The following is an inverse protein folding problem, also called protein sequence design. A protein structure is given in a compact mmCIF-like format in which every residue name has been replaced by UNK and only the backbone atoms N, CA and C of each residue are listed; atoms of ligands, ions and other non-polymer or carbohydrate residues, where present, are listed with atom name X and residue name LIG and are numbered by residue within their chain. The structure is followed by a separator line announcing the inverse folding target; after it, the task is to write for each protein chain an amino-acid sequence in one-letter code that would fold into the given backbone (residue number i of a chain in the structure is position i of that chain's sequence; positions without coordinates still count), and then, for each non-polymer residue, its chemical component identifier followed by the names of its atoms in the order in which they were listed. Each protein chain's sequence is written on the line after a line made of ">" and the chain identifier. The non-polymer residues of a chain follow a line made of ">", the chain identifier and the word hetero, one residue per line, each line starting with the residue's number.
data_IF_312235560155
#
_entry.id   IF_312235560155
#
_cell.length_a   1.000
_cell.length_b   1.000
_cell.length_c   1.000
_cell.angle_alpha   90.00
_cell.angle_beta   90.00
_cell.angle_gamma   90.00
#
_symmetry.space_group_name_H-M   'P 1'
#
loop_
_entity.id
_entity.type
_entity.pdbx_description
1 polymer ?
#
# COMPACT_ATOMS: atom_id res chain seq x y z
N UNK A 1 -16.21 -36.93 -46.95
CA UNK A 1 -16.75 -37.26 -45.70
C UNK A 1 -16.86 -36.37 -44.15
N UNK A 2 -17.55 -35.60 -44.20
CA UNK A 2 -17.56 -35.03 -42.94
C UNK A 2 -16.47 -33.81 -42.51
N UNK A 3 -16.61 -32.49 -42.50
CA UNK A 3 -17.57 -32.12 -41.59
C UNK A 3 -17.06 -30.08 -41.57
N UNK A 4 -18.63 -29.45 -41.21
CA UNK A 4 -18.36 -28.02 -41.50
C UNK A 4 -17.94 -27.50 -40.12
N UNK A 5 -17.45 -26.44 -39.78
CA UNK A 5 -17.78 -25.56 -38.39
C UNK A 5 -16.46 -24.29 -38.95
N UNK A 6 -17.66 -23.26 -39.21
CA UNK A 6 -18.37 -22.05 -38.69
C UNK A 6 -18.15 -21.15 -37.28
N UNK A 7 -17.60 -20.34 -37.71
CA UNK A 7 -18.28 -19.02 -36.66
C UNK A 7 -16.80 -18.76 -35.65
N UNK A 8 -16.23 -17.54 -35.63
CA UNK A 8 -16.70 -16.67 -34.57
C UNK A 8 -15.93 -15.09 -35.05
N UNK A 9 -16.35 -14.25 -35.48
CA UNK A 9 -16.29 -12.89 -35.19
C UNK A 9 -15.69 -12.54 -33.79
N UNK A 10 -14.85 -11.94 -33.16
CA UNK A 10 -14.57 -11.28 -32.15
C UNK A 10 -14.20 -9.88 -32.42
N UNK A 11 -15.81 -9.23 -32.10
CA UNK A 11 -16.29 -7.60 -32.11
C UNK A 11 -15.27 -7.13 -31.20
N UNK A 12 -14.52 -5.96 -31.50
CA UNK A 12 -13.64 -5.36 -30.72
C UNK A 12 -14.41 -4.68 -30.06
N UNK A 13 -14.88 -4.80 -28.64
CA UNK A 13 -16.11 -4.09 -28.19
C UNK A 13 -14.87 -2.96 -27.19
N UNK A 14 -14.89 -1.72 -27.85
CA UNK A 14 -13.81 -0.78 -26.62
C UNK A 14 -15.24 -0.17 -26.07
N UNK A 15 -14.44 -1.02 -25.06
CA UNK A 15 -15.00 0.09 -23.14
C UNK A 15 -14.73 1.32 -23.83
N UNK A 16 -15.51 2.20 -23.11
CA UNK A 16 -15.79 4.04 -23.25
C UNK A 16 -15.29 4.04 -21.86
N UNK A 17 -13.94 4.05 -21.33
CA UNK A 17 -13.57 4.22 -20.02
C UNK A 17 -14.13 5.75 -19.60
N UNK A 18 -15.42 5.29 -18.60
CA UNK A 18 -15.50 6.49 -18.10
C UNK A 18 -14.64 7.02 -16.93
N UNK A 19 -13.39 7.44 -16.65
CA UNK A 19 -13.24 8.17 -16.13
C UNK A 19 -13.44 9.28 -15.14
N UNK A 20 -14.43 8.44 -14.10
CA UNK A 20 -14.89 9.20 -13.40
C UNK A 20 -13.79 10.17 -12.57
N UNK A 21 -13.88 11.96 -13.02
CA UNK A 21 -13.07 12.05 -12.01
C UNK A 21 -13.37 12.06 -10.21
N UNK A 22 -11.55 11.37 -9.42
CA UNK A 22 -12.26 10.57 -8.36
C UNK A 22 -12.51 12.78 -7.95
N UNK A 23 -13.62 13.04 -7.31
CA UNK A 23 -13.93 13.98 -5.91
C UNK A 23 -13.30 13.60 -5.19
N UNK A 24 -12.46 14.44 -4.88
CA UNK A 24 -11.74 14.36 -3.74
C UNK A 24 -12.83 15.21 -2.87
N UNK A 25 -13.83 14.13 -1.83
CA UNK A 25 -14.26 14.87 -0.84
C UNK A 25 -13.41 15.29 -0.06
N UNK A 26 -13.03 16.47 0.56
CA UNK A 26 -11.68 16.84 1.52
C UNK A 26 -12.94 16.52 2.97
N UNK A 27 -12.84 15.31 3.26
CA UNK A 27 -13.32 15.34 4.67
C UNK A 27 -13.56 15.80 5.27
N UNK A 28 -14.17 16.93 5.91
CA UNK A 28 -14.19 17.30 7.01
C UNK A 28 -13.72 16.73 8.09
N UNK A 29 -13.50 15.57 8.57
CA UNK A 29 -12.80 14.82 9.74
C UNK A 29 -11.28 14.74 9.34
N UNK A 30 -10.50 15.50 9.92
CA UNK A 30 -8.99 14.99 10.26
C UNK A 30 -7.85 15.11 8.86
N UNK A 31 -6.50 14.58 9.15
CA UNK A 31 -5.80 14.30 8.12
C UNK A 31 -6.21 13.02 8.07
N UNK A 32 -6.38 12.22 7.04
CA UNK A 32 -6.00 10.60 6.04
C UNK A 32 -4.77 10.00 7.38
N UNK A 33 -5.25 9.09 7.67
CA UNK A 33 -4.21 7.47 7.93
C UNK A 33 -3.25 7.80 7.22
N UNK A 34 -2.04 7.45 7.30
CA UNK A 34 -0.31 7.32 6.33
C UNK A 34 -0.29 5.88 6.63
N UNK A 35 0.13 4.94 5.61
CA UNK A 35 0.55 3.83 5.94
C UNK A 35 1.81 3.99 5.23
N UNK A 36 3.14 3.99 5.73
CA UNK A 36 4.63 4.06 5.10
C UNK A 36 4.98 2.59 5.38
N UNK A 37 5.86 2.32 3.93
CA UNK A 37 6.57 1.09 3.78
C UNK A 37 8.04 1.64 3.74
N UNK A 38 9.02 0.87 4.66
CA UNK A 38 10.13 1.18 4.12
C UNK A 38 11.30 0.27 2.98
N UNK A 39 12.26 0.42 2.71
CA UNK A 39 13.02 -0.20 1.57
C UNK A 39 13.93 -0.85 2.15
N UNK A 40 14.53 -1.63 1.05
CA UNK A 40 15.49 -2.90 1.64
C UNK A 40 16.50 -1.96 2.14
N UNK A 41 17.02 -3.15 3.31
CA UNK A 41 18.00 -2.75 4.22
C UNK A 41 17.42 -1.82 5.10
N UNK A 42 16.00 -0.89 5.14
CA UNK A 42 15.86 -0.10 6.03
C UNK A 42 15.06 -1.35 7.16
N UNK A 43 14.51 -0.26 8.07
CA UNK A 43 13.44 -1.04 8.96
C UNK A 43 12.49 0.13 9.46
N UNK A 44 11.24 -0.32 10.02
CA UNK A 44 9.80 0.69 10.62
C UNK A 44 10.21 1.53 10.78
N UNK A 45 11.41 1.43 12.14
CA UNK A 45 11.73 2.83 13.10
C UNK A 45 12.52 2.97 12.95
N UNK A 46 13.76 2.83 11.83
CA UNK A 46 15.24 3.23 11.79
C UNK A 46 15.03 5.31 12.03
N UNK A 47 16.15 5.42 12.10
CA UNK A 47 15.91 6.97 12.67
C UNK A 47 15.70 7.90 11.47
N UNK A 48 15.79 7.29 10.32
CA UNK A 48 15.19 8.36 8.85
C UNK A 48 13.38 8.22 8.87
N UNK A 49 13.50 6.90 9.17
CA UNK A 49 11.89 6.35 8.84
C UNK A 49 10.99 7.05 10.45
N UNK A 50 11.31 7.13 11.43
CA UNK A 50 11.22 7.98 12.34
C UNK A 50 11.22 9.37 12.52
N UNK A 51 11.96 10.06 12.02
CA UNK A 51 12.35 11.27 10.90
C UNK A 51 10.96 12.07 10.41
N UNK A 52 10.93 11.14 9.17
CA UNK A 52 9.89 11.14 8.32
C UNK A 52 8.91 11.27 8.75
N UNK A 53 8.32 10.56 9.87
CA UNK A 53 7.17 10.19 10.71
C UNK A 53 6.76 11.75 11.38
N UNK A 54 8.22 12.04 12.01
CA UNK A 54 7.83 13.23 12.88
C UNK A 54 7.29 14.55 11.95
N UNK A 55 7.99 14.48 11.37
CA UNK A 55 8.29 15.98 9.86
C UNK A 55 6.77 15.63 9.38
N UNK A 56 5.98 14.83 9.02
CA UNK A 56 4.54 14.55 8.26
C UNK A 56 3.33 14.75 9.33
N UNK A 57 3.80 14.81 10.66
CA UNK A 57 3.02 14.91 12.31
C UNK A 57 3.07 16.41 12.64
N UNK A 58 4.21 17.09 11.94
CA UNK A 58 4.50 18.09 12.43
C UNK A 58 3.85 19.00 11.47
N UNK A 59 3.47 18.65 10.03
CA UNK A 59 2.95 19.36 8.80
C UNK A 59 1.61 18.95 9.20
N UNK A 60 0.97 17.85 9.88
CA UNK A 60 -0.54 17.31 9.60
C UNK A 60 -0.18 17.12 10.97
N UNK A 61 -1.17 18.19 12.00
CA UNK A 61 -1.27 17.56 13.40
C UNK A 61 -2.83 16.91 13.35
N UNK A 62 -2.65 15.54 14.38
CA UNK A 62 -3.68 14.60 14.16
C UNK A 62 -3.61 13.34 13.19
N UNK A 63 -2.50 13.31 12.48
CA UNK A 63 -2.91 12.57 11.50
C UNK A 63 -1.99 11.01 12.37
N UNK A 64 -2.99 9.94 12.11
CA UNK A 64 -2.67 8.07 12.40
C UNK A 64 -1.33 8.34 11.40
N UNK A 65 -0.29 7.69 11.85
CA UNK A 65 0.77 7.11 10.79
C UNK A 65 1.05 5.61 11.48
N UNK A 66 0.87 4.50 10.32
CA UNK A 66 1.60 3.24 10.69
C UNK A 66 2.55 2.91 9.94
N UNK A 67 3.47 2.53 10.42
CA UNK A 67 4.97 1.84 9.65
C UNK A 67 4.72 0.31 9.72
N UNK A 68 4.96 -0.03 8.34
CA UNK A 68 4.34 -1.33 8.34
C UNK A 68 5.78 -2.08 8.60
N UNK A 69 6.05 -3.17 8.75
CA UNK A 69 6.93 -4.02 9.39
C UNK A 69 6.94 -5.13 8.99
N UNK A 70 7.78 -5.97 8.62
CA UNK A 70 7.86 -7.82 8.35
C UNK A 70 7.93 -8.35 9.77
N UNK A 71 9.15 -7.76 10.32
CA UNK A 71 9.39 -8.34 12.11
C UNK A 71 9.15 -7.31 12.68
N UNK A 72 8.92 -7.42 13.91
CA UNK A 72 8.80 -6.44 14.84
C UNK A 72 10.24 -5.61 15.82
N UNK A 73 11.33 -6.78 15.72
CA UNK A 73 12.55 -6.55 15.28
C UNK A 73 13.18 -5.65 14.74
N UNK A 74 13.92 -4.30 14.93
CA UNK A 74 14.35 -3.37 13.99
C UNK A 74 15.35 -4.09 13.27
N UNK A 75 16.25 -5.04 13.94
CA UNK A 75 17.49 -5.52 12.87
C UNK A 75 16.87 -6.60 12.24
N UNK A 76 16.11 -7.50 12.78
CA UNK A 76 15.33 -8.49 12.05
C UNK A 76 14.25 -8.01 10.53
N UNK A 77 13.95 -7.04 10.81
CA UNK A 77 12.81 -6.57 10.23
C UNK A 77 13.94 -5.33 9.13
N UNK A 78 15.37 -5.27 9.10
CA UNK A 78 16.39 -4.37 8.11
C UNK A 78 16.92 -5.94 7.03
N UNK A 79 16.81 -6.81 7.72
CA UNK A 79 17.16 -8.12 7.31
C UNK A 79 15.88 -8.91 6.38
N UNK A 80 15.19 -8.86 6.98
CA UNK A 80 13.72 -9.04 5.96
C UNK A 80 13.33 -8.44 5.00
N UNK A 81 13.95 -7.21 4.71
CA UNK A 81 14.15 -6.40 3.72
C UNK A 81 15.03 -6.97 2.71
N UNK A 82 16.23 -7.57 2.96
CA UNK A 82 17.18 -8.79 2.18
C UNK A 82 16.10 -9.84 1.72
N UNK A 83 15.70 -10.19 2.91
CA UNK A 83 15.72 -12.21 1.93
C UNK A 83 14.34 -12.43 2.89
N UNK A 84 13.71 -13.40 2.06
CA UNK A 84 12.31 -13.81 2.70
C UNK A 84 11.61 -14.06 1.16
N UNK A 85 10.36 -14.45 1.45
CA UNK A 85 9.39 -14.21 -0.08
C UNK A 85 8.31 -13.00 0.27
N UNK A 86 8.66 -12.42 -0.89
CA UNK A 86 7.57 -11.25 -1.30
C UNK A 86 6.31 -11.47 -0.97
N UNK A 87 5.55 -12.72 -2.17
CA UNK A 87 4.29 -13.23 -1.54
C UNK A 87 3.63 -13.30 -0.22
N UNK A 88 4.66 -13.94 0.68
CA UNK A 88 4.36 -13.93 2.31
C UNK A 88 4.61 -12.83 2.71
N UNK A 89 5.27 -11.62 2.59
CA UNK A 89 5.24 -10.29 3.10
C UNK A 89 3.86 -9.76 3.01
N UNK A 90 3.65 -9.51 1.62
CA UNK A 90 2.60 -9.10 1.34
C UNK A 90 1.32 -9.54 1.81
N UNK A 91 1.00 -10.49 2.07
CA UNK A 91 0.16 -11.59 2.91
C UNK A 91 0.21 -10.84 3.96
N UNK A 92 1.45 -10.82 4.61
CA UNK A 92 1.39 -10.41 6.43
C UNK A 92 1.55 -8.86 6.39
N UNK A 93 1.42 -8.02 6.08
CA UNK A 93 1.42 -6.59 5.73
C UNK A 93 -0.36 -6.30 5.24
N UNK A 94 -0.73 -7.15 4.26
CA UNK A 94 -2.10 -7.08 4.17
C UNK A 94 -3.35 -7.45 5.48
N UNK A 95 -2.89 -8.36 6.38
CA UNK A 95 -3.40 -9.09 8.12
C UNK A 95 -3.16 -8.27 8.55
N UNK A 96 -1.29 -7.29 8.83
CA UNK A 96 -1.62 -6.18 10.02
C UNK A 96 -2.51 -4.78 9.15
N UNK A 97 -2.65 -4.36 8.56
CA UNK A 97 -3.32 -3.30 7.77
C UNK A 97 -4.83 -3.92 8.14
N UNK A 98 -5.56 -4.50 7.81
CA UNK A 98 -6.90 -5.07 7.84
C UNK A 98 -7.30 -5.13 9.41
N UNK A 99 -5.81 -4.90 10.79
CA UNK A 99 -6.22 -5.98 11.82
C UNK A 99 -6.39 -3.80 12.59
N UNK A 100 -6.47 -2.62 12.13
CA UNK A 100 -5.77 -1.58 12.20
C UNK A 100 -7.21 -0.93 11.93
N UNK A 101 -7.99 -0.35 13.04
CA UNK A 101 -9.19 0.30 12.88
C UNK A 101 -9.35 1.86 12.34
N UNK A 102 -8.27 2.49 12.33
CA UNK A 102 -7.94 3.51 12.00
C UNK A 102 -7.98 3.75 10.54
N UNK A 103 -7.59 2.55 9.99
CA UNK A 103 -7.27 2.18 8.57
C UNK A 103 -8.54 1.63 7.55
N UNK A 104 -9.94 1.50 8.74
CA UNK A 104 -10.70 0.83 8.18
C UNK A 104 -11.55 1.58 7.21
N UNK A 105 -11.51 3.12 6.93
CA UNK A 105 -12.27 4.15 6.53
C UNK A 105 -11.45 4.41 5.11
N UNK A 106 -10.26 3.45 4.81
CA UNK A 106 -9.36 4.03 3.99
C UNK A 106 -8.05 5.00 4.51
N UNK A 107 -6.93 4.69 3.76
CA UNK A 107 -5.70 5.80 4.01
C UNK A 107 -4.88 5.68 2.78
N UNK A 108 -4.09 6.94 2.79
CA UNK A 108 -2.99 6.94 2.06
C UNK A 108 -1.73 6.25 2.40
N UNK A 109 -1.20 6.07 1.22
CA UNK A 109 0.27 5.07 1.40
C UNK A 109 1.59 5.37 0.51
N UNK A 110 2.46 5.57 1.08
CA UNK A 110 3.83 5.79 0.90
C UNK A 110 5.00 4.88 0.82
N UNK A 111 5.49 4.57 -0.18
CA UNK A 111 6.45 3.20 -0.21
C UNK A 111 8.00 3.84 -0.67
N UNK A 112 8.79 3.99 0.01
CA UNK A 112 10.35 3.80 -0.05
C UNK A 112 11.02 2.46 -0.62
N UNK A 113 11.63 3.20 -1.99
CA UNK A 113 12.49 2.48 -3.27
C UNK A 113 11.56 1.26 -3.48
N UNK A 114 12.08 -0.31 -2.41
CA UNK A 114 10.70 -1.52 -3.08
C UNK A 114 10.16 -1.93 -2.20
N UNK A 115 9.50 -0.62 -0.65
CA UNK A 115 8.35 -0.95 -0.21
C UNK A 115 6.97 0.12 -1.27
N UNK A 116 7.31 0.44 -2.36
CA UNK A 116 6.56 1.02 -3.19
C UNK A 116 5.85 -0.20 -4.06
#
# INVERSE_FOLDING_TARGET
>A
MLLHFLWSFLLSVAFPALASPTQHVYSTQGPRPLVLWHGLGDSHSSAGMLEFQQLIKSIHPGIFIHSVFIEPDIEADQRAGFYGNVDDQVEFVSSQLANISELANGFDALGFSQGK
#
